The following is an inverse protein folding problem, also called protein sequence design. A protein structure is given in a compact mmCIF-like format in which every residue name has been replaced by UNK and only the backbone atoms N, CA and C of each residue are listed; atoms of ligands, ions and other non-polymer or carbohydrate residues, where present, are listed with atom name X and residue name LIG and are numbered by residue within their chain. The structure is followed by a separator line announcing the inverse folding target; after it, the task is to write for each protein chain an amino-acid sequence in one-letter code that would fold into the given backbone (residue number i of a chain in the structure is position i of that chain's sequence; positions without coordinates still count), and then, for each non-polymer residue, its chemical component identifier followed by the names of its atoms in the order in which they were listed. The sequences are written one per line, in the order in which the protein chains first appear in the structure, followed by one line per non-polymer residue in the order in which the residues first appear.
data_IF_156466842057
#
_entry.id   IF_156466842057
#
_cell.length_a   1.000
_cell.length_b   1.000
_cell.length_c   1.000
_cell.angle_alpha   90.00
_cell.angle_beta   90.00
_cell.angle_gamma   90.00
#
_symmetry.space_group_name_H-M   'P 1'
#
loop_
_entity.id
_entity.type
_entity.pdbx_description
1 polymer ?
#
# COMPACT_ATOMS: atom_id res chain seq x y z
N UNK A 1 12.91 -9.29 -6.35
CA UNK A 1 13.00 -8.07 -5.69
C UNK A 1 11.64 -8.01 -4.57
N UNK A 2 12.29 -7.78 -3.11
CA UNK A 2 11.15 -7.09 -2.63
C UNK A 2 10.93 -5.18 -2.31
N UNK A 3 10.00 -5.27 -2.36
CA UNK A 3 9.70 -3.82 -1.54
C UNK A 3 8.94 -3.46 -0.61
N UNK A 4 9.57 -3.02 0.11
CA UNK A 4 8.80 -2.85 1.77
C UNK A 4 8.22 -1.10 1.78
N UNK A 5 7.46 -0.90 2.34
CA UNK A 5 6.97 0.62 2.22
C UNK A 5 7.82 1.48 3.46
N UNK A 6 7.80 2.53 2.84
CA UNK A 6 8.76 3.59 3.89
C UNK A 6 8.38 3.95 4.88
N UNK A 7 8.86 4.09 5.87
CA UNK A 7 8.25 4.48 6.94
C UNK A 7 7.96 5.81 7.77
N UNK A 8 8.82 6.54 6.89
CA UNK A 8 8.67 8.38 6.61
C UNK A 8 7.21 8.38 6.32
N UNK A 9 7.07 7.85 5.26
CA UNK A 9 5.49 7.65 4.89
C UNK A 9 4.30 7.59 5.90
N UNK A 10 4.61 6.79 7.01
CA UNK A 10 3.94 6.55 8.32
C UNK A 10 3.83 7.73 9.14
N UNK A 11 4.78 8.49 8.84
CA UNK A 11 5.01 9.87 9.46
C UNK A 11 4.21 10.73 9.16
N UNK A 12 4.16 10.85 7.60
CA UNK A 12 3.63 11.74 6.60
C UNK A 12 2.13 11.11 6.93
N UNK A 13 1.54 10.47 6.82
CA UNK A 13 0.01 10.06 7.06
C UNK A 13 -0.30 10.62 8.38
N UNK A 14 0.17 10.07 9.68
CA UNK A 14 -0.04 11.12 10.99
C UNK A 14 0.02 12.44 11.16
N UNK A 15 1.02 13.40 9.94
CA UNK A 15 0.39 14.56 9.79
C UNK A 15 -0.49 14.98 8.66
N UNK A 16 -0.43 13.98 7.64
CA UNK A 16 -1.73 14.90 7.03
C UNK A 16 -3.21 14.14 7.69
N UNK A 17 -3.14 13.21 8.34
CA UNK A 17 -4.66 13.30 9.27
C UNK A 17 -4.97 14.33 10.14
N UNK A 18 -3.87 15.00 10.26
CA UNK A 18 -4.18 16.49 11.09
C UNK A 18 -5.18 17.33 10.43
N UNK A 19 -5.16 17.73 9.12
CA UNK A 19 -5.98 18.41 7.96
C UNK A 19 -7.28 17.88 8.36
N UNK A 20 -7.43 16.41 8.01
CA UNK A 20 -8.64 15.84 8.40
C UNK A 20 -9.45 15.89 9.55
N UNK A 21 -8.75 15.76 10.92
CA UNK A 21 -9.30 16.57 12.29
C UNK A 21 -9.72 17.83 12.47
N UNK A 22 -8.78 18.61 12.08
CA UNK A 22 -9.06 20.26 11.91
C UNK A 22 -10.62 20.41 11.25
N UNK A 23 -10.73 19.72 9.97
CA UNK A 23 -11.56 20.06 8.93
C UNK A 23 -13.17 19.37 9.59
N UNK A 24 -12.73 18.01 10.34
CA UNK A 24 -14.15 17.34 10.64
C UNK A 24 -14.25 16.55 11.86
N UNK A 25 -13.75 16.78 12.71
CA UNK A 25 -13.80 16.73 14.11
C UNK A 25 -13.07 17.85 15.18
N UNK A 26 -13.63 19.19 14.50
CA UNK A 26 -13.25 20.38 15.71
C UNK A 26 -11.87 20.64 15.85
N UNK A 27 -10.73 19.91 15.73
CA UNK A 27 -9.25 20.36 16.42
C UNK A 27 -9.22 21.72 15.53
N UNK A 28 -8.05 22.55 16.54
CA UNK A 28 -7.97 23.70 16.31
C UNK A 28 -7.34 23.75 15.11
N UNK A 29 -6.70 25.48 14.58
CA UNK A 29 -6.79 25.30 13.68
C UNK A 29 -4.78 24.96 13.06
N UNK A 30 -4.28 24.73 14.68
CA UNK A 30 -2.68 24.42 14.82
C UNK A 30 -2.65 22.81 14.28
N UNK A 31 -3.48 22.12 14.57
CA UNK A 31 -3.50 20.88 13.25
C UNK A 31 -3.83 21.19 11.94
N UNK A 32 -4.23 21.89 11.47
CA UNK A 32 -4.11 22.09 9.81
C UNK A 32 -3.18 23.10 9.65
N UNK A 33 -2.49 23.57 10.11
CA UNK A 33 -1.29 24.66 10.08
C UNK A 33 0.35 23.49 10.13
N UNK A 34 -0.30 22.57 11.50
CA UNK A 34 0.90 21.53 11.35
C UNK A 34 0.79 20.62 10.25
N UNK A 35 -0.22 20.37 9.41
CA UNK A 35 -0.33 19.24 8.20
C UNK A 35 -0.01 19.74 7.15
N UNK A 36 -0.42 21.19 6.92
CA UNK A 36 0.68 22.53 5.55
C UNK A 36 2.11 22.85 5.48
N UNK A 37 2.30 22.62 7.23
CA UNK A 37 3.71 23.30 7.10
C UNK A 37 4.89 21.75 7.27
N UNK A 38 4.16 20.83 7.85
CA UNK A 38 5.08 19.54 8.37
C UNK A 38 5.08 18.69 6.99
N UNK A 39 3.89 18.45 5.85
CA UNK A 39 4.13 17.29 5.08
C UNK A 39 5.22 18.35 3.73
N UNK A 40 5.20 20.01 3.39
CA UNK A 40 6.30 20.10 2.77
C UNK A 40 7.18 20.32 2.82
N UNK A 41 7.91 20.46 4.54
CA UNK A 41 8.93 20.62 5.21
C UNK A 41 9.87 18.96 4.95
N UNK A 42 8.55 18.29 5.52
CA UNK A 42 9.03 16.31 5.57
C UNK A 42 9.39 15.98 4.00
N UNK A 43 8.94 16.66 2.90
CA UNK A 43 9.22 16.48 1.20
C UNK A 43 10.50 17.00 0.76
N UNK A 44 10.89 18.29 1.34
CA UNK A 44 11.90 18.85 1.51
C UNK A 44 13.30 18.29 2.25
N UNK A 45 13.35 17.52 2.90
CA UNK A 45 14.23 16.23 3.84
C UNK A 45 14.31 15.40 3.05
N UNK A 46 13.09 15.02 2.50
CA UNK A 46 13.62 13.53 1.30
C UNK A 46 13.83 13.47 -0.29
N UNK A 47 14.24 15.17 -0.32
CA UNK A 47 14.73 14.89 -1.42
C UNK A 47 15.60 14.64 -2.02
N UNK A 48 16.44 14.73 -1.07
CA UNK A 48 18.14 14.02 -1.93
C UNK A 48 18.04 12.82 -1.88
N UNK A 49 17.10 11.60 -0.80
CA UNK A 49 16.88 10.22 -1.10
C UNK A 49 15.98 10.15 -2.76
N UNK A 50 14.65 10.86 -2.89
CA UNK A 50 14.08 10.55 -4.09
C UNK A 50 14.98 10.85 -5.30
N UNK A 51 15.56 11.99 -5.41
CA UNK A 51 16.80 12.27 -6.14
C UNK A 51 17.32 10.85 -7.05
N UNK A 52 18.47 10.08 -5.80
CA UNK A 52 19.14 9.26 -5.87
C UNK A 52 18.13 7.91 -6.15
N UNK A 53 17.33 7.74 -5.76
CA UNK A 53 16.07 6.65 -5.96
C UNK A 53 16.30 6.76 -7.86
N UNK A 54 15.87 7.96 -7.87
CA UNK A 54 15.10 8.15 -9.60
C UNK A 54 16.90 8.11 -10.00
N UNK A 55 17.76 8.42 -9.75
CA UNK A 55 18.85 8.63 -10.46
C UNK A 55 19.64 6.69 -10.28
N UNK A 56 19.11 6.01 -9.45
CA UNK A 56 19.53 4.82 -9.65
C UNK A 56 19.19 3.72 -11.01
N UNK A 57 17.79 4.12 -11.37
CA UNK A 57 17.39 3.47 -12.59
C UNK A 57 16.27 2.11 -11.98
N UNK A 58 16.28 1.75 -10.69
CA UNK A 58 16.37 0.48 -10.04
C UNK A 58 15.36 0.68 -9.04
N UNK A 59 15.25 2.27 -8.69
CA UNK A 59 14.25 1.99 -7.47
C UNK A 59 13.15 3.16 -7.79
N UNK A 60 12.03 2.76 -7.62
CA UNK A 60 11.40 3.90 -7.81
C UNK A 60 11.24 4.57 -6.77
N UNK A 61 11.08 5.86 -6.39
CA UNK A 61 10.37 7.45 -5.17
C UNK A 61 9.33 6.56 -4.65
N UNK A 62 9.30 6.77 -2.64
CA UNK A 62 7.83 6.28 -2.67
C UNK A 62 6.52 7.60 -3.66
N UNK A 63 5.07 7.76 -3.26
CA UNK A 63 4.99 8.24 -3.39
C UNK A 63 4.39 9.80 -2.54
N UNK A 64 4.04 10.70 -2.73
CA UNK A 64 3.93 11.86 -2.17
C UNK A 64 2.52 11.43 -1.23
N UNK A 65 2.67 11.59 0.02
CA UNK A 65 1.06 11.33 0.88
C UNK A 65 -0.08 11.41 0.61
N UNK A 66 -0.44 12.54 0.15
CA UNK A 66 -1.55 13.17 -0.42
C UNK A 66 -1.87 12.46 -1.56
N UNK A 67 -1.28 11.63 -2.49
CA UNK A 67 -1.59 10.94 -3.51
C UNK A 67 -1.45 9.54 -3.05
N UNK A 68 -1.07 8.96 -2.07
CA UNK A 68 -1.64 7.82 -1.08
C UNK A 68 -2.76 7.74 -0.70
N UNK A 69 -3.29 8.89 -0.28
CA UNK A 69 -4.20 9.38 0.35
C UNK A 69 -5.91 9.20 -0.62
N UNK A 70 -5.61 9.76 -2.23
CA UNK A 70 -6.44 10.01 -3.41
C UNK A 70 -6.81 8.46 -3.45
N UNK A 71 -5.38 7.36 -3.56
CA UNK A 71 -5.84 6.02 -3.86
C UNK A 71 -6.33 5.05 -2.54
N UNK A 72 -6.59 5.96 -1.80
CA UNK A 72 -7.10 5.19 -0.21
C UNK A 72 -8.75 5.52 -0.61
N UNK A 73 -8.84 6.61 -0.65
CA UNK A 73 -10.82 6.78 -0.93
C UNK A 73 -11.46 6.05 -1.62
N UNK A 74 -11.06 5.12 -2.40
CA UNK A 74 -12.19 4.71 -3.38
C UNK A 74 -12.32 3.35 -2.46
N UNK A 75 -11.60 2.66 -1.01
CA UNK A 75 -11.57 1.96 -0.86
C UNK A 75 -12.28 2.12 0.81
N UNK A 76 -12.12 3.38 1.39
CA UNK A 76 -12.49 3.62 2.80
C UNK A 76 -12.44 5.03 3.03
N UNK A 77 -12.93 5.35 4.17
CA UNK A 77 -12.78 7.19 4.50
C UNK A 77 -11.75 7.38 5.21
N UNK A 78 -10.68 8.38 4.94
CA UNK A 78 -9.57 8.73 5.42
C UNK A 78 -10.08 9.18 6.94
N UNK A 79 -11.60 8.94 7.27
CA UNK A 79 -11.32 9.05 8.95
C UNK A 79 -10.95 7.58 9.76
N UNK A 80 -10.78 6.61 8.84
CA UNK A 80 -9.96 5.82 9.69
C UNK A 80 -8.72 5.67 9.98
N UNK A 81 -8.46 6.01 11.11
CA UNK A 81 -7.05 6.66 11.55
C UNK A 81 -6.69 6.31 13.17
N UNK A 82 -7.01 4.71 12.88
CA UNK A 82 -6.49 3.88 14.48
C UNK A 82 -5.21 3.42 13.49
N UNK A 83 -4.33 3.32 14.45
CA UNK A 83 -2.50 3.12 13.95
C UNK A 83 -2.64 3.79 12.39
N UNK A 84 -2.01 2.69 11.70
CA UNK A 84 -1.82 2.89 10.13
C UNK A 84 -3.33 3.18 9.28
N UNK A 85 -4.37 2.68 9.47
CA UNK A 85 -5.42 2.61 9.24
C UNK A 85 -5.99 3.11 7.86
N UNK A 86 -6.48 3.88 7.33
CA UNK A 86 -6.82 3.92 5.53
C UNK A 86 -5.02 3.89 4.66
N UNK A 87 -4.40 4.41 5.75
CA UNK A 87 -3.01 4.47 4.80
C UNK A 87 -2.18 2.95 4.28
N UNK A 88 -2.55 1.81 5.04
CA UNK A 88 -2.48 0.69 4.45
C UNK A 88 -3.33 0.25 3.43
N UNK A 89 -4.05 0.66 3.08
CA UNK A 89 -4.91 0.60 1.87
C UNK A 89 -4.21 1.21 0.61
N UNK A 90 -4.26 2.63 1.37
CA UNK A 90 -3.23 3.47 0.57
C UNK A 90 -1.77 3.02 -0.17
N UNK A 91 -1.11 2.61 0.28
CA UNK A 91 -0.30 1.65 0.52
C UNK A 91 -0.36 0.41 -0.54
N UNK A 92 -1.26 -0.41 -0.22
CA UNK A 92 -1.50 -1.54 -1.21
C UNK A 92 -1.91 -0.86 -2.46
N UNK A 93 -2.87 -0.03 -2.64
CA UNK A 93 -3.26 0.49 -3.77
C UNK A 93 -1.88 1.38 -4.91
N UNK A 94 -0.77 1.87 -3.68
CA UNK A 94 0.56 2.56 -4.72
C UNK A 94 1.15 0.96 -5.03
N UNK A 95 1.35 0.27 -4.20
CA UNK A 95 2.25 -0.74 -4.66
C UNK A 95 1.72 -1.37 -6.00
N UNK A 96 0.36 -1.67 -5.78
CA UNK A 96 -0.18 -2.21 -7.17
C UNK A 96 -0.24 -1.41 -8.72
N UNK A 97 -0.47 0.21 -8.12
CA UNK A 97 -0.11 1.01 -9.43
C UNK A 97 1.20 1.51 -9.97
N UNK A 98 1.51 0.99 -8.58
CA UNK A 98 3.66 1.49 -9.43
C UNK A 98 4.14 0.02 -9.78
N UNK A 99 3.35 -0.67 -9.93
CA UNK A 99 3.87 -2.07 -10.99
C UNK A 99 3.77 -3.16 -9.88
N UNK A 100 4.12 -3.71 -8.82
CA UNK A 100 4.08 -4.70 -7.60
C UNK A 100 3.08 -4.86 -7.22
N UNK A 101 1.72 -5.75 -8.23
CA UNK A 101 0.80 -6.52 -7.59
C UNK A 101 1.03 -7.73 -6.69
N UNK A 102 2.08 -8.02 -6.22
CA UNK A 102 2.26 -8.90 -5.47
C UNK A 102 2.52 -8.94 -4.03
N UNK A 103 1.27 -8.77 -3.06
CA UNK A 103 1.69 -8.55 -1.93
C UNK A 103 1.53 -9.01 -0.92
N UNK A 104 2.38 -9.44 0.06
CA UNK A 104 2.21 -9.90 1.28
C UNK A 104 1.34 -8.88 2.40
N UNK A 105 0.23 -8.83 2.70
CA UNK A 105 -0.10 -8.34 4.56
C UNK A 105 0.17 -8.99 5.31
N UNK A 106 1.22 -8.45 6.11
CA UNK A 106 1.50 -8.89 7.53
C UNK A 106 0.30 -8.38 8.34
N UNK A 107 -0.02 -9.46 9.51
CA UNK A 107 -1.33 -9.35 10.34
C UNK A 107 -0.62 -9.61 11.65
N UNK A 108 -0.16 -8.14 12.31
CA UNK A 108 0.21 -9.06 13.49
C UNK A 108 -0.83 -9.18 14.47
N UNK A 109 -0.29 -9.96 15.39
CA UNK A 109 -1.66 -10.68 16.68
C UNK A 109 -2.25 -9.50 17.11
N UNK A 110 -3.65 -8.97 17.50
CA UNK A 110 -4.56 -8.18 17.98
C UNK A 110 -4.09 -6.77 16.81
N UNK A 111 -3.50 -6.74 16.18
CA UNK A 111 -3.57 -5.48 15.38
C UNK A 111 -4.90 -5.38 14.78
N UNK A 112 -5.65 -4.29 15.24
CA UNK A 112 -6.68 -3.93 14.77
C UNK A 112 -6.72 -3.08 13.45
N UNK A 113 -6.29 -2.44 13.08
CA UNK A 113 -6.16 -1.73 11.64
C UNK A 113 -5.29 -2.62 10.57
N UNK A 114 -4.48 -3.51 11.17
CA UNK A 114 -4.22 -4.68 9.83
C UNK A 114 -5.11 -5.74 9.58
N UNK A 115 -5.97 -5.61 10.69
CA UNK A 115 -7.42 -6.75 10.92
C UNK A 115 -8.40 -6.38 9.92
N UNK A 116 -8.71 -5.17 10.69
CA UNK A 116 -9.73 -4.63 10.11
C UNK A 116 -10.01 -3.87 8.42
N UNK A 117 -8.78 -3.02 8.88
CA UNK A 117 -8.96 -2.44 7.02
C UNK A 117 -7.80 -2.74 6.53
N UNK A 118 -6.45 -3.50 6.55
CA UNK A 118 -5.72 -4.15 5.76
C UNK A 118 -6.36 -5.30 4.71
N UNK A 119 -6.72 -6.14 5.96
CA UNK A 119 -7.16 -7.27 5.17
C UNK A 119 -8.60 -7.35 5.09
N UNK A 120 -9.65 -6.14 5.39
CA UNK A 120 -10.89 -5.98 5.27
C UNK A 120 -11.13 -5.54 3.54
N UNK A 121 -9.81 -4.93 3.01
CA UNK A 121 -10.24 -4.09 1.88
C UNK A 121 -9.81 -4.90 0.83
N UNK A 122 -8.37 -6.31 1.27
CA UNK A 122 -8.76 -6.70 -0.06
C UNK A 122 -9.18 -7.53 -0.94
N UNK A 123 -10.65 -7.65 -0.54
CA UNK A 123 -11.49 -7.59 -1.50
C UNK A 123 -11.75 -6.90 -2.55
N UNK A 124 -12.07 -6.00 -2.17
CA UNK A 124 -12.19 -4.66 -2.84
C UNK A 124 -10.95 -4.32 -3.71
N UNK A 125 -9.69 -4.28 -3.32
CA UNK A 125 -8.61 -4.42 -4.01
C UNK A 125 -8.12 -5.08 -5.79
N UNK A 126 -8.87 -6.44 -4.94
CA UNK A 126 -8.79 -7.38 -6.12
C UNK A 126 -9.74 -7.08 -7.03
N UNK A 127 -11.09 -6.90 -6.73
CA UNK A 127 -12.24 -6.39 -7.57
C UNK A 127 -11.71 -5.48 -8.91
N UNK A 128 -11.40 -4.31 -8.20
CA UNK A 128 -10.67 -2.94 -8.85
C UNK A 128 -9.25 -3.08 -9.41
N UNK A 129 -8.43 -4.31 -9.01
CA UNK A 129 -7.02 -4.32 -9.87
C UNK A 129 -7.07 -5.81 -10.13
N UNK A 130 -7.75 -6.43 -10.97
CA UNK A 130 -7.67 -7.80 -11.20
C UNK A 130 -6.29 -8.50 -11.12
N UNK A 131 -5.51 -7.61 -11.97
CA UNK A 131 -4.03 -8.26 -11.64
C UNK A 131 -3.24 -8.65 -10.32
N UNK A 132 -3.91 -7.51 -9.28
CA UNK A 132 -3.21 -8.10 -7.78
C UNK A 132 -3.53 -9.06 -7.28
N UNK A 133 -2.11 -9.61 -6.46
CA UNK A 133 -2.33 -11.13 -6.10
C UNK A 133 -1.98 -10.54 -4.72
N UNK A 134 -2.66 -10.68 -3.24
CA UNK A 134 -2.68 -10.01 -2.20
C UNK A 134 -2.73 -10.87 -1.32
N UNK A 135 -1.93 -11.59 -0.22
CA UNK A 135 -2.55 -12.55 0.60
C UNK A 135 -2.24 -11.47 2.08
N UNK A 136 -2.69 -11.94 2.79
CA UNK A 136 -2.82 -11.71 4.26
C UNK A 136 -2.37 -12.86 5.27
N UNK A 137 -1.36 -12.80 5.88
CA UNK A 137 -0.67 -13.18 7.08
C UNK A 137 -0.29 -13.13 8.21
N UNK A 138 -0.80 -14.01 8.78
CA UNK A 138 -0.49 -13.82 10.37
C UNK A 138 0.66 -13.98 11.16
N UNK A 139 1.02 -13.00 11.60
CA UNK A 139 2.42 -12.69 11.94
C UNK A 139 2.53 -12.63 13.93
N UNK A 140 2.48 -13.76 14.54
CA UNK A 140 2.55 -14.02 15.80
C UNK A 140 3.21 -14.95 16.38
N UNK A 141 3.72 -14.80 17.90
CA UNK A 141 4.52 -15.78 18.25
C UNK A 141 4.77 -17.25 18.15
N UNK A 142 2.94 -17.04 18.44
CA UNK A 142 2.44 -18.79 17.86
C UNK A 142 1.71 -19.01 16.49
N UNK A 143 2.29 -18.19 15.72
CA UNK A 143 1.91 -18.51 14.75
C UNK A 143 2.85 -19.42 13.89
N UNK A 144 1.77 -20.70 13.22
CA UNK A 144 2.12 -21.72 12.31
C UNK A 144 3.59 -21.16 11.18
N UNK A 145 4.78 -21.25 11.46
CA UNK A 145 5.29 -20.81 9.98
C UNK A 145 5.19 -21.90 9.11
N UNK A 146 4.68 -22.98 8.96
CA UNK A 146 4.55 -23.64 7.50
C UNK A 146 3.30 -23.16 7.55
N UNK A 147 2.41 -22.68 8.29
CA UNK A 147 1.07 -22.09 7.43
C UNK A 147 1.65 -20.72 6.76
N UNK A 148 1.91 -20.04 7.41
CA UNK A 148 3.02 -18.63 6.34
C UNK A 148 3.49 -19.22 5.40
N UNK A 149 4.91 -19.94 5.51
CA UNK A 149 5.42 -20.35 4.49
C UNK A 149 4.53 -20.85 3.41
N UNK A 150 3.35 -21.85 3.19
CA UNK A 150 2.24 -22.04 2.76
C UNK A 150 1.76 -21.13 1.74
N UNK A 151 1.37 -20.19 2.74
CA UNK A 151 0.65 -19.30 2.10
C UNK A 151 1.64 -18.32 1.00
N UNK A 152 2.67 -18.08 1.37
CA UNK A 152 3.66 -16.97 0.75
C UNK A 152 4.21 -18.01 -0.69
N UNK A 153 4.31 -19.47 -0.68
CA UNK A 153 4.61 -20.22 -1.60
C UNK A 153 3.25 -20.30 -3.02
N UNK A 154 2.05 -20.30 -2.50
CA UNK A 154 0.64 -20.41 -3.06
C UNK A 154 0.88 -18.86 -3.63
N UNK A 155 1.00 -17.60 -2.53
CA UNK A 155 1.03 -16.20 -3.39
C UNK A 155 2.50 -16.26 -4.78
N UNK A 156 3.41 -16.53 -4.43
CA UNK A 156 4.36 -17.06 -5.60
C UNK A 156 4.19 -17.85 -6.06
N UNK A 157 3.97 -19.15 -6.68
CA UNK A 157 2.60 -19.84 -7.40
C UNK A 157 2.35 -19.10 -8.50
N UNK A 158 1.47 -18.10 -7.27
CA UNK A 158 0.17 -17.43 -8.60
C UNK A 158 0.73 -16.12 -8.92
N UNK A 159 2.04 -15.75 -8.97
CA UNK A 159 2.85 -14.93 -9.47
C UNK A 159 3.60 -15.15 -10.79
N UNK A 160 4.21 -16.32 -10.00
CA UNK A 160 4.92 -16.77 -11.76
C UNK A 160 4.12 -17.20 -12.43
N UNK A 161 2.70 -18.39 -11.88
CA UNK A 161 1.66 -17.83 -13.34
C UNK A 161 1.33 -16.98 -14.28
N UNK A 162 0.81 -16.01 -13.08
CA UNK A 162 0.43 -14.35 -13.77
C UNK A 162 1.75 -13.89 -14.67
N UNK A 163 2.99 -14.00 -14.33
CA UNK A 163 3.87 -13.62 -15.77
C UNK A 163 4.32 -14.01 -16.53
N UNK A 164 4.21 -15.62 -16.33
CA UNK A 164 4.00 -16.85 -17.46
C UNK A 164 2.93 -16.55 -18.50
N UNK A 165 2.11 -16.11 -17.95
CA UNK A 165 0.83 -15.42 -18.78
C UNK A 165 1.02 -13.88 -19.81
N UNK A 166 1.92 -13.43 -19.10
CA UNK A 166 2.02 -11.93 -19.54
C UNK A 166 2.91 -11.73 -20.58
N UNK A 167 4.15 -12.89 -20.70
CA UNK A 167 4.99 -13.64 -21.29
C UNK A 167 4.91 -14.18 -22.48
N UNK A 168 3.27 -15.02 -22.34
CA UNK A 168 3.22 -15.46 -23.38
C UNK A 168 3.15 -14.78 -24.79
N UNK A 169 3.55 -15.29 -25.87
CA UNK A 169 3.06 -14.74 -27.43
C UNK A 169 1.60 -14.45 -27.29
N UNK A 170 0.76 -13.23 -27.70
CA UNK A 170 -0.63 -13.87 -27.85
C UNK A 170 -1.05 -14.18 -29.57
N UNK A 171 -1.09 -15.36 -29.06
CA UNK A 171 -2.02 -16.04 -30.07
C UNK A 171 -3.35 -15.73 -30.54
N UNK A 172 -2.75 -15.21 -31.76
CA UNK A 172 -3.88 -14.75 -32.46
C UNK A 172 -4.41 -15.22 -33.16
N UNK A 173 -6.06 -15.53 -33.04
CA UNK A 173 -6.98 -16.28 -33.34
C UNK A 173 -7.26 -15.60 -34.79
N UNK A 174 -6.16 -16.56 -35.55
CA UNK A 174 -6.30 -17.01 -37.30
C UNK A 174 -7.47 -18.16 -36.66
N UNK A 175 -8.63 -17.78 -37.09
CA UNK A 175 -9.55 -18.90 -37.39
C UNK A 175 -11.03 -18.67 -37.29
N UNK A 176 -11.52 -17.46 -38.19
CA UNK A 176 -12.57 -17.68 -39.16
C UNK A 176 -11.91 -17.00 -40.49
N UNK A 177 -11.60 -17.93 -41.41
CA UNK A 177 -12.14 -17.91 -43.14
C UNK A 177 -13.49 -18.55 -43.20
#
# INVERSE_FOLDING_TARGET
EAVVPDLLDFFAATIYEQDFKHTHLGKGWTASASAKLGIPALQRMRRPAIEALKASKRFDPPMAINHVAELAKPFLSIGNQYGEGWFLAGEMAELITSGTPNIVCIQPFACLPNHVVGKGVIKELRHRYPGSNIVAIDYDPGASEVNQLNRIKLMLSTANKNLAKQNAPEQKDQAAG
#
